data_IF_643999833278
#
_entry.id   IF_643999833278
#
_cell.length_a   1.000
_cell.length_b   1.000
_cell.length_c   1.000
_cell.angle_alpha   90.00
_cell.angle_beta   90.00
_cell.angle_gamma   90.00
#
_symmetry.space_group_name_H-M   'P 1'
#
loop_
_entity.id
_entity.type
_entity.pdbx_description
1 polymer ?
#
# COMPACT_ATOMS: atom_id res chain seq x y z
N UNK A 1 0.47 12.13 -7.79
CA UNK A 1 -0.44 11.13 -8.14
C UNK A 1 -0.78 9.64 -7.38
N UNK A 2 0.49 9.50 -7.36
CA UNK A 2 1.13 7.63 -7.20
C UNK A 2 0.93 7.73 -5.25
N UNK A 3 1.03 8.53 -4.55
CA UNK A 3 0.68 9.21 -2.64
C UNK A 3 -0.64 8.39 -2.55
N UNK A 4 -1.47 9.43 -3.76
CA UNK A 4 -2.63 9.42 -3.55
C UNK A 4 -3.35 7.44 -3.42
N UNK A 5 -2.95 6.96 -4.70
CA UNK A 5 -3.42 5.24 -4.91
C UNK A 5 -3.04 4.73 -3.99
N UNK A 6 -1.82 4.76 -3.06
CA UNK A 6 -0.89 4.29 -2.08
C UNK A 6 -2.03 4.83 -0.59
N UNK A 7 -2.06 6.10 -0.54
CA UNK A 7 -2.88 6.36 0.83
C UNK A 7 -4.76 5.80 0.76
N UNK A 8 -5.11 5.91 -0.92
CA UNK A 8 -6.40 5.55 -0.89
C UNK A 8 -6.37 3.96 -0.69
N UNK A 9 -5.56 3.17 -1.51
CA UNK A 9 -5.20 1.85 -0.94
C UNK A 9 -5.52 1.86 0.79
N UNK A 10 -4.55 1.91 1.18
CA UNK A 10 -3.93 1.63 2.58
C UNK A 10 -4.44 2.40 3.72
N UNK A 11 -5.27 3.63 3.52
CA UNK A 11 -5.45 4.51 4.62
C UNK A 11 -6.58 4.30 4.68
N UNK A 12 -7.78 4.40 3.30
CA UNK A 12 -8.70 4.36 3.13
C UNK A 12 -9.73 3.25 2.89
N UNK A 13 -8.24 2.30 3.08
CA UNK A 13 -9.06 1.02 2.31
C UNK A 13 -10.28 0.40 1.02
N UNK A 14 -9.70 1.34 -0.16
CA UNK A 14 -10.69 1.80 -1.29
C UNK A 14 -9.68 0.67 -2.22
N UNK A 15 -10.72 0.31 -2.77
CA UNK A 15 -10.35 -1.31 -3.26
C UNK A 15 -9.79 -0.17 -5.21
N UNK A 16 -8.79 -0.90 -5.27
CA UNK A 16 -8.07 -0.74 -6.81
C UNK A 16 -9.35 -0.18 -7.99
N UNK A 17 -10.35 -1.52 -8.21
CA UNK A 17 -11.46 -0.99 -8.94
C UNK A 17 -12.47 -0.14 -8.79
N UNK A 18 -12.18 0.62 -7.49
CA UNK A 18 -12.92 1.66 -6.89
C UNK A 18 -12.17 2.91 -7.10
N UNK A 19 -11.14 3.13 -7.56
CA UNK A 19 -10.28 3.93 -7.37
C UNK A 19 -10.54 3.87 -8.74
N UNK A 20 -10.15 3.40 -9.52
CA UNK A 20 -10.57 3.34 -11.19
C UNK A 20 -11.65 3.78 -11.39
N UNK A 21 -12.81 3.66 -10.95
CA UNK A 21 -14.40 4.35 -11.24
C UNK A 21 -14.31 6.10 -10.94
N UNK A 22 -13.65 5.76 -9.89
CA UNK A 22 -13.36 7.58 -9.17
C UNK A 22 -12.32 8.09 -10.23
N UNK A 23 -11.45 7.34 -11.01
CA UNK A 23 -10.58 8.39 -11.96
C UNK A 23 -11.09 8.66 -13.08
N UNK A 24 -11.98 7.97 -13.71
CA UNK A 24 -13.25 8.04 -14.80
C UNK A 24 -13.86 9.29 -14.21
N UNK A 25 -14.37 9.60 -13.06
CA UNK A 25 -15.14 11.54 -12.83
C UNK A 25 -14.30 12.01 -13.15
N UNK A 26 -12.88 12.05 -12.94
CA UNK A 26 -12.25 13.11 -12.94
C UNK A 26 -11.47 13.13 -14.15
N UNK A 27 -11.70 12.45 -15.20
CA UNK A 27 -11.22 12.55 -16.74
C UNK A 27 -9.88 11.72 -17.15
N UNK A 28 -9.30 11.33 -16.07
CA UNK A 28 -8.52 10.41 -15.48
C UNK A 28 -8.11 9.13 -15.86
N UNK A 29 -8.28 8.46 -17.15
CA UNK A 29 -8.10 6.69 -17.62
C UNK A 29 -7.38 6.34 -16.94
N UNK A 30 -7.06 5.97 -15.44
CA UNK A 30 -6.39 5.22 -14.94
C UNK A 30 -6.55 3.40 -14.65
N UNK A 31 -5.77 2.57 -15.42
CA UNK A 31 -6.14 1.89 -15.55
C UNK A 31 -6.04 0.59 -14.10
N UNK A 32 -6.11 -0.66 -13.59
CA UNK A 32 -6.01 -1.03 -12.41
C UNK A 32 -4.68 -1.59 -12.58
N UNK A 33 -4.73 -1.97 -13.69
CA UNK A 33 -3.40 -2.37 -13.96
C UNK A 33 -1.98 -1.74 -14.11
N UNK A 34 -2.15 -0.91 -14.19
CA UNK A 34 -1.27 0.68 -14.03
C UNK A 34 -0.70 0.75 -12.77
N UNK A 35 -2.11 0.73 -12.05
CA UNK A 35 -2.09 1.48 -10.17
C UNK A 35 -1.63 0.14 -9.78
N UNK A 36 -1.72 -1.09 -10.09
CA UNK A 36 -1.18 -2.18 -9.63
C UNK A 36 0.30 -2.05 -9.63
N UNK A 37 1.06 -1.75 -10.97
CA UNK A 37 2.31 -2.00 -10.83
C UNK A 37 2.83 -0.81 -10.32
N UNK A 38 2.01 0.21 -10.31
CA UNK A 38 2.74 1.22 -9.47
C UNK A 38 2.94 1.20 -8.16
N UNK A 39 2.36 0.18 -7.62
CA UNK A 39 1.85 -0.04 -6.08
C UNK A 39 3.12 -1.13 -5.99
N UNK A 40 3.34 -2.04 -7.06
CA UNK A 40 4.69 -3.09 -6.64
C UNK A 40 5.49 -1.94 -7.16
N UNK A 41 6.16 -1.16 -7.30
CA UNK A 41 7.03 -0.26 -7.50
C UNK A 41 7.69 0.16 -5.80
N UNK A 42 6.60 1.14 -5.70
CA UNK A 42 6.23 1.49 -4.22
C UNK A 42 6.76 0.27 -3.73
N UNK A 43 6.14 -0.57 -3.32
CA UNK A 43 6.30 -1.60 -2.52
C UNK A 43 7.88 -2.10 -2.68
N UNK A 44 8.35 -2.20 -3.55
CA UNK A 44 9.95 -2.50 -3.56
C UNK A 44 10.85 -1.49 -3.18
N UNK A 45 10.39 -0.31 -3.45
CA UNK A 45 11.41 0.94 -2.75
C UNK A 45 10.65 0.71 -1.44
N UNK A 46 9.98 0.31 -0.87
CA UNK A 46 9.79 0.66 1.10
C UNK A 46 10.45 -0.85 1.35
N UNK A 47 10.24 -2.33 0.78
CA UNK A 47 11.10 -3.21 0.93
C UNK A 47 12.10 -2.96 2.20
N UNK A 48 13.10 -2.75 1.51
CA UNK A 48 14.29 -2.53 2.58
C UNK A 48 13.94 -1.92 4.16
N UNK A 49 13.68 -0.92 4.11
CA UNK A 49 13.15 0.03 5.42
C UNK A 49 12.10 -1.32 6.40
N UNK A 50 10.76 -1.41 5.70
CA UNK A 50 10.48 -2.91 6.09
C UNK A 50 11.12 -3.73 7.19
N UNK A 51 11.99 -4.63 6.07
CA UNK A 51 13.05 -5.26 6.29
C UNK A 51 14.08 -4.97 7.64
N UNK A 52 14.82 -3.60 7.90
CA UNK A 52 15.03 -3.21 9.07
C UNK A 52 14.26 -3.28 10.02
N UNK A 53 12.84 -2.15 9.71
CA UNK A 53 12.33 -2.53 10.96
C UNK A 53 11.50 -3.84 11.40
N UNK A 54 11.09 -4.61 10.38
CA UNK A 54 11.00 -6.28 11.24
C UNK A 54 12.57 -6.47 11.54
N UNK A 55 13.77 -6.62 11.40
CA UNK A 55 14.54 -7.36 12.19
C UNK A 55 14.78 -6.57 13.42
N UNK A 56 14.70 -5.49 13.45
CA UNK A 56 14.53 -4.32 15.16
C UNK A 56 13.74 -5.33 15.78
N UNK A 57 12.04 -5.33 15.31
CA UNK A 57 11.25 -6.30 15.72
C UNK A 57 11.42 -7.50 16.34
N UNK A 58 11.87 -8.36 15.72
CA UNK A 58 12.39 -9.28 16.25
C UNK A 58 13.65 -9.71 17.41
N UNK A 59 14.38 -8.90 16.99
CA UNK A 59 15.46 -8.87 17.71
C UNK A 59 15.26 -8.03 18.91
N UNK A 60 13.99 -7.35 19.47
CA UNK A 60 13.11 -7.28 20.88
C UNK A 60 12.75 -8.42 21.24
N UNK A 61 13.47 -8.37 23.19
CA UNK A 61 13.15 -9.75 24.07
C UNK A 61 11.96 -9.78 24.10
N UNK A 62 10.38 -8.88 23.12
CA UNK A 62 9.14 -8.73 23.56
C UNK A 62 8.15 -8.35 22.10
N UNK A 63 7.78 -9.16 21.52
CA UNK A 63 7.11 -9.90 20.34
C UNK A 63 5.74 -9.16 20.58
N UNK A 64 4.75 -7.89 20.42
CA UNK A 64 3.77 -7.73 20.90
C UNK A 64 2.74 -8.58 19.75
N UNK A 65 2.41 -10.00 20.20
CA UNK A 65 1.59 -9.84 19.16
C UNK A 65 -0.15 -9.57 19.72
N UNK A 66 -0.47 -8.74 18.60
CA UNK A 66 -2.24 -8.69 19.17
C UNK A 66 -2.91 -9.99 18.74
N UNK A 67 -3.50 -10.91 19.54
CA UNK A 67 -4.52 -11.82 18.83
C UNK A 67 -5.75 -11.05 18.42
N UNK A 68 -5.75 -10.99 17.08
CA UNK A 68 -7.24 -10.36 16.46
C UNK A 68 -8.09 -11.99 16.73
N UNK A 69 -9.08 -11.69 17.84
CA UNK A 69 -10.07 -13.26 18.13
C UNK A 69 -11.24 -12.93 16.95
#
# INVERSE_FOLDING_TARGET
MLAYIVISKYQHHLPLYRLETMSIQWGAQLSRKSMADWIRLVSDWVEPIYKLMLCELLAGHYLQCDELR
#
